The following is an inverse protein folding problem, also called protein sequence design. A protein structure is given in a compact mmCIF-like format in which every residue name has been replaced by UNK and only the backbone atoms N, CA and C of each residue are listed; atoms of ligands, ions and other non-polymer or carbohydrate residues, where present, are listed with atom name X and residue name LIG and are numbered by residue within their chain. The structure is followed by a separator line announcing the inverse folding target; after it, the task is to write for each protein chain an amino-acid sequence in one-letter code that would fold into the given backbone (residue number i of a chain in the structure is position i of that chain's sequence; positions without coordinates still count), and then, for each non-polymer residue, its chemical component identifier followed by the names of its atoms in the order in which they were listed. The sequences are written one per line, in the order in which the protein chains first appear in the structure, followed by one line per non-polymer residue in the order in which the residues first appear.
data_IF_605610570812
#
_entry.id   IF_605610570812
#
_cell.length_a   1.000
_cell.length_b   1.000
_cell.length_c   1.000
_cell.angle_alpha   90.00
_cell.angle_beta   90.00
_cell.angle_gamma   90.00
#
_symmetry.space_group_name_H-M   'P 1'
#
loop_
_entity.id
_entity.type
_entity.pdbx_description
1 polymer ?
#
# COMPACT_ATOMS: atom_id res chain seq x y z
N UNK A 1 15.09 15.44 -11.75
CA UNK A 1 14.80 16.45 -11.77
C UNK A 1 14.30 17.38 -11.24
N UNK A 2 12.94 16.80 -11.57
CA UNK A 2 11.86 17.33 -11.16
C UNK A 2 11.42 17.36 -9.58
N UNK A 3 11.84 15.88 -8.89
CA UNK A 3 11.84 16.12 -7.33
C UNK A 3 12.71 16.76 -6.55
N UNK A 4 13.61 17.30 -7.01
CA UNK A 4 14.49 18.15 -6.49
C UNK A 4 13.98 19.83 -7.02
N UNK A 5 13.63 20.16 -7.57
CA UNK A 5 12.76 21.32 -8.41
C UNK A 5 11.88 21.35 -7.29
N UNK A 6 10.96 20.16 -6.92
CA UNK A 6 9.66 20.73 -6.16
C UNK A 6 10.50 20.61 -4.46
N UNK A 7 11.29 20.00 -4.42
CA UNK A 7 12.06 20.01 -2.90
C UNK A 7 12.27 21.97 -2.76
N UNK A 8 12.78 22.02 -3.63
CA UNK A 8 13.40 23.57 -3.31
C UNK A 8 12.08 24.69 -3.91
N UNK A 9 10.95 24.49 -4.00
CA UNK A 9 9.68 25.26 -4.20
C UNK A 9 9.04 25.09 -2.85
N UNK A 10 8.62 23.54 -2.04
CA UNK A 10 8.30 23.90 -0.85
C UNK A 10 9.15 24.18 0.27
N UNK A 11 10.81 23.99 0.29
CA UNK A 11 11.67 25.01 1.22
C UNK A 11 11.12 26.92 1.35
N UNK A 12 11.37 26.94 -0.07
CA UNK A 12 10.33 28.52 -0.43
C UNK A 12 9.23 28.78 -0.01
N UNK A 13 8.31 27.86 -0.30
CA UNK A 13 6.65 28.02 -0.04
C UNK A 13 6.90 28.34 1.65
N UNK A 14 7.59 27.38 2.36
CA UNK A 14 7.41 27.46 4.01
C UNK A 14 8.16 28.08 4.64
N UNK A 15 9.40 28.70 3.52
CA UNK A 15 10.01 29.57 4.44
C UNK A 15 10.94 29.05 5.82
N UNK A 16 10.73 27.92 5.49
CA UNK A 16 12.23 26.64 6.12
C UNK A 16 13.36 26.99 6.17
N UNK A 17 14.55 27.45 6.63
CA UNK A 17 15.85 27.63 6.53
C UNK A 17 16.45 26.01 6.83
N UNK A 18 17.55 26.10 6.03
CA UNK A 18 18.23 24.28 5.87
C UNK A 18 18.28 23.71 7.13
N UNK A 19 18.58 23.83 8.36
CA UNK A 19 19.20 23.56 9.56
C UNK A 19 17.46 23.21 9.81
N UNK A 20 16.54 23.86 9.76
CA UNK A 20 15.18 23.26 10.11
C UNK A 20 14.40 22.31 8.94
N UNK A 21 15.18 21.63 8.12
CA UNK A 21 14.83 20.61 7.31
C UNK A 21 15.18 19.71 7.46
N UNK A 22 14.45 18.73 7.76
CA UNK A 22 14.76 16.96 8.55
C UNK A 22 15.42 16.07 7.08
N UNK A 23 14.62 16.66 6.05
CA UNK A 23 15.34 15.58 4.71
C UNK A 23 13.82 15.19 3.70
N UNK A 24 14.25 14.19 3.41
CA UNK A 24 13.64 13.99 2.12
C UNK A 24 13.28 12.12 2.15
N UNK A 25 12.16 11.84 2.31
CA UNK A 25 11.97 10.79 2.71
C UNK A 25 10.99 10.36 0.94
N UNK A 26 11.70 9.44 -0.13
CA UNK A 26 11.56 8.85 -1.09
C UNK A 26 10.80 7.52 -1.32
N UNK A 27 9.54 6.94 -1.56
CA UNK A 27 8.83 6.33 -1.18
C UNK A 27 9.20 5.70 -2.81
N UNK A 28 9.60 3.94 -2.81
CA UNK A 28 9.48 3.91 -4.00
C UNK A 28 8.74 2.30 -3.98
N UNK A 29 8.21 1.80 -5.23
CA UNK A 29 7.35 0.43 -5.74
C UNK A 29 8.36 -0.28 -5.74
N UNK A 30 9.17 -1.39 -4.93
CA UNK A 30 9.78 -2.10 -4.94
C UNK A 30 10.57 -2.41 -3.48
N UNK A 31 11.02 -3.63 -3.61
CA UNK A 31 12.35 -4.35 -2.52
C UNK A 31 13.32 -2.81 -2.52
N UNK A 32 13.38 -2.93 -1.76
CA UNK A 32 14.62 -2.30 -0.91
C UNK A 32 16.07 -3.31 -0.26
N UNK A 33 17.13 -2.57 -0.68
CA UNK A 33 18.16 -3.44 0.33
C UNK A 33 18.79 -3.01 1.33
N UNK A 34 19.09 -3.76 2.33
CA UNK A 34 19.18 -3.86 4.05
C UNK A 34 20.40 -2.39 4.10
N UNK A 35 20.82 -2.29 3.18
CA UNK A 35 21.67 -0.74 3.28
C UNK A 35 20.96 0.15 3.57
N UNK A 36 19.56 0.62 2.63
CA UNK A 36 18.76 1.08 2.25
C UNK A 36 19.23 2.04 0.73
N UNK A 37 20.38 1.63 0.28
CA UNK A 37 21.20 2.21 -1.21
C UNK A 37 20.38 1.61 -2.19
N UNK A 38 19.55 0.82 -2.82
CA UNK A 38 19.27 0.17 -4.14
C UNK A 38 17.78 -0.33 -3.82
N UNK A 39 17.37 0.01 -5.20
CA UNK A 39 15.79 -1.23 -5.11
C UNK A 39 16.55 -2.26 -5.83
N UNK A 40 16.18 -3.42 -5.31
CA UNK A 40 16.79 -4.74 -5.33
C UNK A 40 15.67 -5.49 -6.40
N UNK A 41 14.33 -5.20 -6.65
CA UNK A 41 13.37 -5.61 -7.11
C UNK A 41 12.23 -4.81 -7.38
N UNK A 42 12.12 -4.32 -8.75
CA UNK A 42 11.38 -3.27 -8.88
C UNK A 42 10.85 -3.11 -10.26
N UNK A 43 9.90 -4.92 -10.30
CA UNK A 43 9.94 -5.19 -11.66
C UNK A 43 8.63 -4.15 -12.54
N UNK A 44 7.95 -3.37 -11.47
CA UNK A 44 6.67 -2.72 -11.65
C UNK A 44 6.64 -1.60 -12.86
N UNK A 45 7.96 -0.89 -12.26
CA UNK A 45 8.67 0.29 -12.71
C UNK A 45 9.74 0.20 -13.53
N UNK A 46 10.54 -0.96 -13.72
CA UNK A 46 11.74 -1.15 -14.29
C UNK A 46 12.93 -0.74 -13.43
N UNK A 47 12.67 0.03 -12.38
CA UNK A 47 13.58 -0.12 -11.48
C UNK A 47 14.85 -0.81 -10.30
N UNK A 48 14.68 -1.64 -10.67
CA UNK A 48 15.68 -3.22 -10.36
C UNK A 48 17.10 -2.27 -10.57
N UNK A 49 17.64 -2.17 -9.82
CA UNK A 49 19.32 -1.70 -9.54
C UNK A 49 19.63 -0.53 -9.76
N UNK A 50 18.50 0.60 -9.79
CA UNK A 50 18.37 2.01 -9.46
C UNK A 50 18.87 2.34 -7.96
N UNK A 51 19.68 3.29 -7.95
CA UNK A 51 20.33 3.22 -6.23
C UNK A 51 19.70 4.26 -5.61
N UNK A 52 19.97 4.96 -4.38
CA UNK A 52 19.32 5.89 -3.56
C UNK A 52 20.08 7.13 -4.44
N UNK A 53 21.22 7.03 -4.71
CA UNK A 53 22.22 8.34 -5.25
C UNK A 53 21.78 8.25 -6.54
N UNK A 54 21.07 7.56 -7.53
CA UNK A 54 20.63 7.86 -9.03
C UNK A 54 19.27 8.78 -8.58
N UNK A 55 18.82 8.71 -7.90
CA UNK A 55 17.34 9.13 -7.14
C UNK A 55 17.70 10.33 -7.01
N UNK A 56 18.59 10.20 -6.12
CA UNK A 56 18.41 11.44 -4.85
C UNK A 56 19.82 12.74 -5.96
N UNK A 57 20.60 13.01 -6.71
CA UNK A 57 21.22 13.17 -7.21
C UNK A 57 21.37 14.98 -7.60
N UNK A 58 19.90 15.31 -7.36
CA UNK A 58 19.08 16.61 -7.19
C UNK A 58 18.91 16.68 -5.89
N UNK A 59 18.96 15.95 -5.53
CA UNK A 59 18.54 16.69 -3.56
C UNK A 59 19.80 16.74 -2.59
N UNK A 60 20.04 17.42 -2.59
CA UNK A 60 21.73 18.41 -1.69
C UNK A 60 20.79 17.69 -0.42
N UNK A 61 20.15 18.01 -0.09
CA UNK A 61 19.20 17.21 1.59
C UNK A 61 19.98 15.70 1.99
N UNK A 62 19.42 15.70 3.37
CA UNK A 62 19.17 14.23 3.73
C UNK A 62 18.17 13.10 3.33
N UNK A 63 18.08 12.40 2.67
CA UNK A 63 17.20 11.27 1.73
C UNK A 63 17.58 10.18 2.31
N UNK A 64 16.15 9.39 2.13
CA UNK A 64 16.10 8.26 2.30
C UNK A 64 15.11 7.42 1.36
N UNK A 65 15.56 5.52 1.05
CA UNK A 65 14.45 5.45 0.31
C UNK A 65 13.50 4.03 1.21
N UNK A 66 12.28 4.55 0.97
CA UNK A 66 11.45 3.35 2.18
C UNK A 66 10.20 2.71 0.85
N UNK A 67 9.79 1.82 0.97
CA UNK A 67 9.01 1.35 0.33
C UNK A 67 7.89 1.30 0.45
N UNK A 68 6.96 1.67 -0.43
CA UNK A 68 5.60 2.57 -0.65
C UNK A 68 4.84 2.00 0.36
N UNK A 69 4.17 0.39 0.08
CA UNK A 69 3.19 0.00 1.13
C UNK A 69 3.88 0.60 2.72
N UNK A 70 5.19 0.18 3.27
CA UNK A 70 5.48 -0.13 4.24
C UNK A 70 5.34 1.20 4.66
N UNK A 71 5.88 2.47 4.06
CA UNK A 71 5.34 3.83 4.14
C UNK A 71 4.27 3.81 4.19
N UNK A 72 2.79 3.52 3.72
CA UNK A 72 1.89 3.94 3.78
C UNK A 72 0.94 3.08 5.59
N UNK A 73 1.42 2.15 5.46
CA UNK A 73 1.17 1.41 6.47
C UNK A 73 1.71 1.95 7.65
N UNK A 74 3.05 2.69 7.58
CA UNK A 74 3.73 3.19 9.01
C UNK A 74 2.64 5.04 9.36
N UNK A 75 2.19 5.33 7.96
CA UNK A 75 1.48 6.29 8.35
C UNK A 75 0.39 5.91 9.37
N UNK A 76 -0.66 5.24 8.96
CA UNK A 76 -1.71 4.32 9.87
C UNK A 76 -1.66 4.36 10.92
N UNK A 77 -0.12 3.74 11.48
CA UNK A 77 -0.38 3.89 12.75
C UNK A 77 0.47 4.61 13.95
N UNK A 78 1.29 5.53 12.98
CA UNK A 78 1.45 6.35 13.64
C UNK A 78 0.88 7.48 14.76
N UNK A 79 -0.55 7.90 14.58
CA UNK A 79 -1.12 8.46 15.41
C UNK A 79 -2.62 7.34 15.60
N UNK A 80 -2.76 6.21 15.78
CA UNK A 80 -3.40 5.45 16.11
C UNK A 80 -2.76 4.61 17.17
N UNK A 81 -3.63 4.94 18.04
CA UNK A 81 -3.20 3.70 19.28
C UNK A 81 -4.24 2.49 19.56
N UNK A 82 -4.82 2.18 18.18
CA UNK A 82 -5.47 0.92 18.11
C UNK A 82 -4.77 0.07 17.28
N UNK A 83 -3.86 0.47 17.14
CA UNK A 83 -3.37 -0.25 15.67
C UNK A 83 -1.64 -0.88 15.57
N UNK A 84 -1.26 -1.34 17.42
CA UNK A 84 -0.29 -1.26 17.64
C UNK A 84 0.15 -2.72 16.74
N UNK A 85 -0.76 -4.07 16.71
CA UNK A 85 0.08 -4.72 15.79
C UNK A 85 -1.10 -5.16 14.59
N UNK A 86 -0.78 -4.64 12.93
CA UNK A 86 -1.81 -4.49 12.10
C UNK A 86 -1.24 -5.21 11.08
N UNK A 87 -2.22 -5.25 9.77
CA UNK A 87 -1.75 -5.56 8.75
C UNK A 87 -2.24 -4.58 7.87
N UNK A 88 -1.40 -3.59 7.04
CA UNK A 88 -1.87 -1.99 5.78
C UNK A 88 -1.96 -3.28 4.68
N UNK A 89 -2.73 -3.25 4.32
CA UNK A 89 -3.53 -4.11 2.56
C UNK A 89 -3.61 -2.41 1.46
N UNK A 90 -2.41 -2.74 1.10
CA UNK A 90 -2.63 -1.15 -0.51
C UNK A 90 -2.72 -2.21 -1.47
N UNK A 91 -4.45 -1.87 -1.79
CA UNK A 91 -4.81 -1.72 -3.09
C UNK A 91 -4.82 -0.82 -4.51
N UNK A 92 -3.81 -0.56 -4.89
CA UNK A 92 -2.96 0.60 -5.62
C UNK A 92 -2.64 -0.40 -6.62
N UNK A 93 -1.59 0.34 -7.80
CA UNK A 93 -1.62 -0.15 -9.26
C UNK A 93 -1.22 -1.59 -8.69
N UNK A 94 -0.21 -1.89 -8.06
CA UNK A 94 0.05 -3.23 -7.64
C UNK A 94 -1.05 -3.67 -6.10
N UNK A 95 -0.97 -4.60 -5.51
CA UNK A 95 -1.32 -5.33 -4.49
C UNK A 95 -0.45 -5.08 -3.78
N UNK A 96 -0.50 -4.64 -2.31
CA UNK A 96 1.18 -4.70 -1.52
C UNK A 96 0.94 -4.26 -0.04
N UNK A 97 1.59 -5.01 0.69
CA UNK A 97 1.12 -4.33 2.10
C UNK A 97 2.36 -4.17 3.48
N UNK A 98 2.01 -3.65 4.22
CA UNK A 98 2.84 -3.96 5.31
C UNK A 98 2.86 -4.70 6.82
N UNK A 99 3.56 -5.17 7.16
CA UNK A 99 2.74 -6.04 8.63
C UNK A 99 3.66 -5.10 9.73
N UNK A 100 2.79 -4.53 10.83
CA UNK A 100 3.13 -3.97 12.06
C UNK A 100 2.99 -4.87 13.29
N UNK A 101 4.15 -4.57 13.91
CA UNK A 101 4.49 -5.50 15.28
C UNK A 101 4.81 -4.51 16.44
N UNK A 102 4.05 -4.30 16.88
CA UNK A 102 4.50 -3.23 18.02
C UNK A 102 4.91 -2.19 17.26
N UNK A 103 3.91 -1.09 16.78
CA UNK A 103 3.85 -0.06 16.54
C UNK A 103 5.54 0.29 15.33
N UNK A 104 6.06 -0.96 14.95
CA UNK A 104 6.93 -0.79 13.70
C UNK A 104 6.71 -2.05 12.57
N UNK A 105 6.92 -1.34 11.39
CA UNK A 105 7.27 -2.16 10.48
C UNK A 105 8.05 -3.10 10.49
N UNK A 106 7.52 -4.37 10.40
CA UNK A 106 8.13 -5.82 10.51
C UNK A 106 8.74 -5.89 8.87
N UNK A 107 10.21 -5.93 8.49
CA UNK A 107 10.19 -6.32 7.52
C UNK A 107 10.47 -7.40 6.73
N UNK A 108 11.25 -8.70 7.87
CA UNK A 108 11.31 -10.13 7.69
C UNK A 108 12.47 -9.94 7.02
N UNK A 109 13.33 -11.38 7.18
CA UNK A 109 14.59 -11.67 7.08
C UNK A 109 15.39 -10.49 5.43
N UNK A 110 14.56 -11.16 4.36
CA UNK A 110 14.92 -10.20 3.37
C UNK A 110 14.01 -8.77 3.00
N UNK A 111 13.58 -8.55 3.70
CA UNK A 111 12.62 -7.40 3.44
C UNK A 111 11.61 -7.45 2.70
N UNK A 112 10.76 -8.86 2.45
CA UNK A 112 10.03 -9.28 1.89
C UNK A 112 8.52 -9.48 2.67
N UNK A 113 8.44 -9.17 3.76
CA UNK A 113 7.42 -9.62 4.82
C UNK A 113 6.28 -8.10 3.74
N UNK A 114 5.04 -8.55 3.56
CA UNK A 114 3.75 -7.88 3.12
C UNK A 114 3.67 -8.26 1.88
N UNK A 115 4.65 -8.81 0.91
CA UNK A 115 4.40 -9.18 -0.59
C UNK A 115 3.33 -10.27 -0.73
N UNK A 116 2.49 -9.78 -0.21
CA UNK A 116 0.86 -10.92 -0.32
C UNK A 116 0.48 -10.41 -1.75
N UNK A 117 0.59 -9.02 -2.68
CA UNK A 117 0.12 -9.74 -3.63
C UNK A 117 0.49 -10.63 -4.92
N UNK A 118 1.47 -11.83 -4.16
CA UNK A 118 1.95 -12.82 -4.77
C UNK A 118 1.38 -13.74 -4.40
N UNK A 119 0.87 -13.92 -3.45
CA UNK A 119 -0.14 -14.90 -3.03
C UNK A 119 -1.09 -15.57 -4.11
N UNK A 120 -0.75 -16.87 -4.16
CA UNK A 120 -2.18 -17.72 -5.10
C UNK A 120 -3.24 -17.97 -4.70
N UNK A 121 -4.19 -17.15 -5.56
CA UNK A 121 -5.76 -17.12 -5.09
C UNK A 121 -6.24 -17.96 -6.07
N UNK A 122 -5.89 -17.94 -7.25
CA UNK A 122 -6.07 -18.60 -8.23
C UNK A 122 -5.33 -19.55 -8.88
N UNK A 123 -5.25 -20.93 -8.25
CA UNK A 123 -3.98 -21.95 -8.34
C UNK A 123 -4.10 -22.59 -9.82
N UNK A 124 -5.44 -22.65 -10.78
CA UNK A 124 -4.95 -23.38 -12.17
C UNK A 124 -5.42 -22.46 -13.23
N UNK A 125 -5.85 -21.11 -13.05
CA UNK A 125 -6.84 -20.39 -14.11
C UNK A 125 -6.46 -19.03 -14.55
N UNK A 126 -5.66 -19.11 -13.72
CA UNK A 126 -5.46 -17.52 -13.13
C UNK A 126 -4.36 -16.50 -14.21
N UNK A 127 -4.52 -15.39 -14.89
CA UNK A 127 -4.06 -14.31 -15.10
C UNK A 127 -2.10 -14.42 -14.95
N UNK A 128 -1.62 -14.59 -16.20
CA UNK A 128 -0.14 -14.38 -15.78
C UNK A 128 0.31 -12.75 -14.59
N UNK A 129 0.92 -13.24 -13.49
CA UNK A 129 1.34 -11.82 -13.13
C UNK A 129 2.63 -11.48 -13.27
N UNK A 130 3.23 -10.41 -13.28
CA UNK A 130 4.34 -9.75 -13.99
C UNK A 130 6.13 -10.46 -12.90
N UNK A 131 5.38 -10.98 -11.57
CA UNK A 131 6.51 -11.38 -11.12
C UNK A 131 6.79 -12.88 -11.53
N UNK A 132 5.99 -13.59 -12.54
CA UNK A 132 6.00 -14.64 -13.72
C UNK A 132 5.28 -16.05 -13.34
N UNK A 133 4.54 -15.59 -12.06
CA UNK A 133 3.88 -16.76 -11.56
C UNK A 133 2.03 -16.60 -12.30
N UNK A 134 1.08 -17.52 -12.01
CA UNK A 134 0.20 -17.38 -12.37
C UNK A 134 -1.50 -17.51 -11.31
N UNK A 135 -1.95 -16.25 -11.08
CA UNK A 135 -3.15 -16.39 -10.13
C UNK A 135 -2.98 -15.42 -9.10
N UNK A 136 -1.58 -14.78 -8.73
CA UNK A 136 -1.67 -13.85 -7.39
C UNK A 136 -2.75 -13.04 -7.34
N UNK A 137 -2.95 -12.64 -6.08
CA UNK A 137 -3.97 -11.81 -5.52
C UNK A 137 -3.94 -10.42 -6.60
N UNK A 138 -2.67 -10.06 -6.54
CA UNK A 138 -2.51 -8.62 -7.51
C UNK A 138 -2.42 -8.75 -8.99
N UNK A 139 -2.89 -9.48 -9.38
CA UNK A 139 -3.66 -9.94 -11.06
C UNK A 139 -5.55 -10.31 -10.61
N UNK A 140 -5.80 -9.99 -9.69
CA UNK A 140 -7.51 -9.93 -9.47
C UNK A 140 -7.82 -8.89 -8.55
N UNK A 141 -7.23 -8.05 -7.74
CA UNK A 141 -7.65 -7.36 -6.18
C UNK A 141 -6.37 -6.01 -6.86
N UNK A 142 -5.79 -5.30 -7.72
CA UNK A 142 -5.41 -4.36 -8.40
C UNK A 142 -6.08 -3.08 -8.58
N UNK A 143 -5.65 -2.03 -8.21
CA UNK A 143 -6.80 -1.10 -8.98
C UNK A 143 -6.85 -1.19 -10.56
N UNK A 144 -6.41 -1.27 -11.37
CA UNK A 144 -6.51 -1.47 -12.80
C UNK A 144 -7.36 -2.42 -13.28
N UNK A 145 -7.70 -3.56 -12.80
CA UNK A 145 -8.76 -4.69 -12.72
C UNK A 145 -10.21 -4.00 -12.66
N UNK A 146 -10.28 -2.85 -11.96
CA UNK A 146 -11.44 -2.27 -11.95
C UNK A 146 -11.82 -0.83 -13.04
N UNK A 147 -10.21 -0.17 -13.29
CA UNK A 147 -10.49 0.74 -13.94
C UNK A 147 -10.01 0.52 -15.48
N UNK A 148 -9.76 -0.48 -15.41
CA UNK A 148 -9.81 -1.07 -17.10
C UNK A 148 -11.28 -1.35 -17.57
N UNK A 149 -12.28 -1.35 -16.49
CA UNK A 149 -13.82 -1.67 -17.34
C UNK A 149 -14.40 -0.13 -17.40
N UNK A 150 -13.70 1.19 -17.04
CA UNK A 150 -13.81 2.37 -17.31
C UNK A 150 -12.67 3.01 -18.02
N UNK A 151 -12.28 2.68 -19.23
CA UNK A 151 -11.30 3.18 -20.14
C UNK A 151 -10.10 3.75 -18.79
N UNK A 152 -9.69 3.14 -18.37
CA UNK A 152 -8.75 3.17 -17.19
C UNK A 152 -8.72 4.62 -16.18
N UNK A 153 -9.93 4.47 -15.78
CA UNK A 153 -10.43 5.64 -14.64
C UNK A 153 -11.13 4.70 -13.61
N UNK A 154 -10.41 4.86 -12.60
CA UNK A 154 -10.70 4.77 -11.61
C UNK A 154 -12.11 5.35 -10.63
N UNK A 155 -11.71 6.36 -10.84
CA UNK A 155 -12.94 7.19 -10.25
C UNK A 155 -14.28 7.72 -11.13
N UNK A 156 -14.20 7.20 -12.19
CA UNK A 156 -14.95 6.86 -13.28
C UNK A 156 -15.83 5.58 -13.00
N UNK A 157 -15.06 4.01 -12.82
CA UNK A 157 -15.82 3.26 -12.08
C UNK A 157 -16.46 3.14 -10.98
N UNK A 158 -16.07 4.00 -10.22
CA UNK A 158 -16.88 4.22 -8.67
C UNK A 158 -18.03 5.14 -9.46
N UNK A 159 -17.92 5.92 -9.85
CA UNK A 159 -19.21 6.65 -10.52
C UNK A 159 -20.42 5.55 -11.11
N UNK A 160 -19.91 4.81 -12.44
CA UNK A 160 -20.72 3.66 -12.73
C UNK A 160 -21.27 3.04 -11.77
N UNK A 161 -20.52 2.83 -10.95
CA UNK A 161 -21.07 1.62 -9.79
C UNK A 161 -21.97 2.32 -8.53
N UNK A 162 -21.91 3.54 -8.68
CA UNK A 162 -23.02 4.23 -7.88
C UNK A 162 -24.22 4.28 -8.66
N UNK A 163 -23.75 4.69 -10.06
CA UNK A 163 -25.02 4.80 -11.29
C UNK A 163 -25.91 3.25 -11.03
N UNK A 164 -25.32 2.51 -10.75
CA UNK A 164 -25.87 1.16 -10.79
C UNK A 164 -25.69 0.45 -11.83
N UNK A 165 -24.52 0.96 -12.88
CA UNK A 165 -23.94 -0.05 -14.22
C UNK A 165 -24.17 -1.61 -13.64
N UNK A 166 -25.32 -2.57 -14.47
CA UNK A 166 -24.64 -3.71 -14.09
C UNK A 166 -23.80 -4.37 -14.25
N UNK A 167 -22.51 -3.71 -15.66
CA UNK A 167 -21.38 -4.25 -15.64
C UNK A 167 -20.26 -4.05 -14.37
N UNK A 168 -20.27 -2.78 -14.24
CA UNK A 168 -19.41 -2.78 -13.11
C UNK A 168 -19.69 -3.08 -11.55
N UNK A 169 -21.20 -3.38 -11.82
CA UNK A 169 -21.10 -4.04 -10.52
C UNK A 169 -21.16 -5.72 -10.88
N UNK A 170 -21.02 -6.21 -11.87
CA UNK A 170 -20.61 -7.12 -12.24
C UNK A 170 -19.14 -7.61 -11.96
N UNK A 171 -18.17 -6.69 -11.85
CA UNK A 171 -16.72 -6.77 -12.21
C UNK A 171 -16.31 -6.26 -10.47
N UNK A 172 -16.75 -5.20 -9.61
CA UNK A 172 -17.06 -4.90 -8.21
C UNK A 172 -17.68 -6.24 -7.38
N UNK A 173 -18.34 -6.88 -7.85
CA UNK A 173 -18.67 -8.20 -6.71
C UNK A 173 -17.52 -9.32 -6.99
N UNK A 174 -16.87 -9.74 -8.12
CA UNK A 174 -16.23 -10.90 -8.57
C UNK A 174 -14.76 -9.72 -7.41
N UNK A 175 -14.23 -8.23 -7.84
CA UNK A 175 -13.32 -7.99 -7.02
C UNK A 175 -13.18 -8.12 -5.84
N UNK A 176 -14.65 -7.92 -5.00
CA UNK A 176 -14.70 -8.48 -3.86
C UNK A 176 -14.73 -9.65 -3.31
N UNK A 177 -14.90 -10.55 -4.07
CA UNK A 177 -14.78 -12.09 -4.22
C UNK A 177 -13.39 -12.65 -3.33
N UNK A 178 -12.31 -12.36 -4.68
CA UNK A 178 -11.19 -12.16 -4.72
C UNK A 178 -10.15 -11.81 -3.85
N UNK A 179 -10.94 -9.68 -2.97
CA UNK A 179 -10.83 -9.07 -2.24
C UNK A 179 -11.00 -10.70 -0.70
N UNK A 180 -12.08 -10.74 -0.56
CA UNK A 180 -12.07 -11.36 0.68
C UNK A 180 -11.30 -12.67 0.92
N UNK A 181 -11.12 -13.27 -0.21
CA UNK A 181 -10.13 -14.30 0.16
C UNK A 181 -8.89 -14.07 0.72
N UNK A 182 -8.17 -12.77 -0.33
CA UNK A 182 -7.17 -12.73 0.31
C UNK A 182 -7.41 -11.82 1.82
N UNK A 183 -7.98 -11.20 2.31
CA UNK A 183 -8.38 -11.14 3.25
C UNK A 183 -8.47 -11.58 4.74
N UNK A 184 -9.04 -13.26 4.57
CA UNK A 184 -9.24 -14.44 5.00
C UNK A 184 -7.42 -15.00 5.25
N UNK A 185 -6.98 -15.09 4.55
CA UNK A 185 -5.64 -15.75 4.10
C UNK A 185 -4.80 -14.57 5.27
N UNK A 186 -4.64 -13.45 5.01
CA UNK A 186 -4.01 -12.31 5.37
C UNK A 186 -4.49 -12.70 7.31
N UNK A 187 -5.75 -12.37 7.23
CA UNK A 187 -6.68 -12.60 9.09
C UNK A 187 -6.03 -14.01 9.95
N UNK A 188 -5.69 -15.69 8.59
CA UNK A 188 -5.14 -16.43 9.04
C UNK A 188 -3.97 -16.26 9.87
N UNK A 189 -2.91 -15.65 8.61
CA UNK A 189 -1.59 -15.96 9.29
C UNK A 189 -1.04 -14.80 10.13
N UNK A 190 -1.73 -13.31 10.56
CA UNK A 190 -1.37 -12.69 11.88
C UNK A 190 -2.31 -12.33 12.33
N UNK A 191 -3.53 -12.78 12.72
CA UNK A 191 -4.35 -12.28 13.41
C UNK A 191 -4.63 -10.57 14.36
N UNK A 192 -4.13 -10.05 13.12
CA UNK A 192 -4.51 -8.64 13.52
C UNK A 192 -5.62 -7.68 13.25
N UNK A 193 -6.15 -6.88 13.58
CA UNK A 193 -6.54 -5.75 12.48
C UNK A 193 -5.84 -5.38 11.01
N UNK A 194 -6.94 -5.47 9.54
CA UNK A 194 -6.29 -5.22 8.58
C UNK A 194 -7.07 -4.18 8.16
N UNK A 195 -6.07 -2.51 8.08
CA UNK A 195 -6.37 -1.38 7.22
C UNK A 195 -6.15 -1.56 6.10
N UNK A 196 -7.64 -1.12 5.23
CA UNK A 196 -7.51 -1.28 3.92
C UNK A 196 -7.35 -0.07 3.18
N UNK A 197 -6.51 -0.15 3.26
CA UNK A 197 -5.76 1.59 1.52
C UNK A 197 -5.59 1.22 0.23
N UNK A 198 -4.89 2.23 -0.22
CA UNK A 198 -4.57 2.44 -1.74
C UNK A 198 -5.48 3.12 -2.31
N UNK A 199 -5.39 2.63 -3.78
CA UNK A 199 -6.50 3.75 -4.70
C UNK A 199 -8.09 3.29 -4.31
N UNK A 200 -8.04 1.82 -4.16
CA UNK A 200 -9.57 1.50 -4.10
C UNK A 200 -9.97 2.09 -2.68
N UNK A 201 -9.09 1.45 -1.69
CA UNK A 201 -9.20 1.36 -0.20
C UNK A 201 -9.76 2.70 0.28
N UNK A 202 -9.72 4.10 -1.02
CA UNK A 202 -10.35 5.35 -0.56
C UNK A 202 -11.52 5.22 -0.94
N UNK A 203 -12.30 4.09 -1.65
CA UNK A 203 -13.67 4.23 -1.67
C UNK A 203 -14.15 3.23 -0.89
N UNK A 204 -13.20 2.52 0.06
CA UNK A 204 -13.69 0.54 0.39
C UNK A 204 -15.08 0.68 1.04
N UNK A 205 -14.76 1.94 2.44
CA UNK A 205 -16.09 2.66 3.52
C UNK A 205 -17.47 2.13 2.99
N UNK A 206 -17.92 2.33 1.45
CA UNK A 206 -18.83 2.70 1.72
C UNK A 206 -19.48 1.53 0.95
N UNK A 207 -18.93 0.13 0.95
CA UNK A 207 -18.70 -1.66 0.62
C UNK A 207 -18.45 -2.07 1.84
N UNK A 208 -17.90 -1.53 2.87
CA UNK A 208 -17.34 -2.00 4.35
C UNK A 208 -18.36 -2.98 4.30
N UNK A 209 -20.21 -3.14 4.32
CA UNK A 209 -20.76 -4.38 4.70
C UNK A 209 -20.60 -5.31 3.57
N UNK A 210 -20.80 -5.07 2.38
CA UNK A 210 -20.71 -6.34 1.53
C UNK A 210 -19.21 -6.80 1.47
N UNK A 211 -18.54 -6.29 2.06
CA UNK A 211 -16.95 -6.84 2.37
C UNK A 211 -17.07 -7.99 3.63
N UNK A 212 -17.37 -7.21 4.34
CA UNK A 212 -17.38 -8.08 5.84
C UNK A 212 -18.29 -8.83 5.80
N UNK A 213 -19.61 -8.75 5.01
CA UNK A 213 -20.32 -10.28 4.55
C UNK A 213 -19.97 -11.38 4.14
N UNK A 214 -18.94 -10.93 3.14
CA UNK A 214 -17.98 -11.80 2.23
C UNK A 214 -16.83 -12.67 2.84
N UNK A 215 -16.21 -11.92 3.91
CA UNK A 215 -15.47 -12.57 4.69
C UNK A 215 -15.83 -13.39 5.64
N UNK A 216 -16.81 -12.74 6.52
CA UNK A 216 -17.38 -13.70 7.19
C UNK A 216 -18.43 -14.89 7.00
N UNK A 217 -18.30 -15.35 5.86
CA UNK A 217 -19.18 -16.51 4.98
C UNK A 217 -17.62 -17.28 4.90
N UNK A 218 -16.55 -16.57 4.93
CA UNK A 218 -15.31 -17.87 4.49
C UNK A 218 -14.73 -17.91 6.24
N UNK A 219 -15.38 -17.32 7.32
CA UNK A 219 -14.47 -17.37 8.62
C UNK A 219 -15.32 -18.91 9.54
N UNK A 220 -14.07 -19.62 9.79
CA UNK A 220 -14.12 -20.73 10.38
C UNK A 220 -14.29 -20.74 11.77
N UNK A 221 -14.20 -19.19 12.44
CA UNK A 221 -14.07 -19.56 14.09
C UNK A 221 -15.45 -18.33 14.56
N UNK A 222 -15.93 -18.18 13.26
CA UNK A 222 -17.33 -17.10 13.97
C UNK A 222 -17.29 -15.75 14.12
N UNK A 223 -15.61 -15.47 13.94
CA UNK A 223 -15.68 -13.72 14.23
C UNK A 223 -16.24 -12.74 13.31
N UNK A 224 -16.51 -11.75 13.94
CA UNK A 224 -17.29 -10.58 12.60
C UNK A 224 -15.98 -9.82 12.36
N UNK A 225 -15.89 -9.84 11.12
CA UNK A 225 -14.73 -8.78 10.39
C UNK A 225 -14.51 -7.62 10.83
N UNK A 226 -15.95 -6.88 10.75
CA UNK A 226 -15.89 -5.84 11.10
C UNK A 226 -15.54 -5.10 12.55
N UNK A 227 -15.00 -6.00 13.28
CA UNK A 227 -13.89 -5.79 14.61
C UNK A 227 -12.83 -6.00 13.72
N UNK A 228 -12.25 -5.86 12.86
CA UNK A 228 -10.94 -6.09 12.24
C UNK A 228 -10.21 -5.81 11.31
N UNK A 229 -11.33 -5.72 10.27
CA UNK A 229 -11.24 -4.42 8.98
C UNK A 229 -11.74 -3.15 9.42
N UNK A 230 -10.64 -2.52 9.25
CA UNK A 230 -10.72 -0.90 9.27
C UNK A 230 -10.10 -0.12 7.89
N UNK A 231 -10.96 0.79 7.30
CA UNK A 231 -10.73 1.27 6.53
C UNK A 231 -9.73 2.41 6.83
N UNK A 232 -8.66 2.46 5.95
CA UNK A 232 -7.46 3.40 5.92
C UNK A 232 -8.27 4.79 6.34
N UNK A 233 -7.14 5.74 7.34
CA UNK A 233 -7.53 7.04 7.43
C UNK A 233 -6.90 8.05 6.77
N UNK A 234 -6.00 7.68 5.90
CA UNK A 234 -5.27 8.31 4.56
C UNK A 234 -5.98 7.86 3.21
N UNK A 235 -6.95 8.79 2.88
CA UNK A 235 -7.53 8.66 1.17
C UNK A 235 -6.94 8.48 0.32
N UNK A 236 -5.81 10.10 0.42
CA UNK A 236 -4.91 10.85 -0.29
C UNK A 236 -3.47 10.55 -0.14
N UNK A 237 -2.24 9.96 -0.79
CA UNK A 237 -1.21 9.73 -0.82
C UNK A 237 -0.54 9.25 0.58
N UNK A 238 -0.82 8.17 1.44
CA UNK A 238 -0.26 7.92 2.46
C UNK A 238 1.20 7.59 2.33
N UNK A 239 1.19 7.15 1.33
CA UNK A 239 3.08 6.89 1.31
C UNK A 239 3.93 7.64 1.38
N UNK A 240 3.69 8.82 0.67
CA UNK A 240 4.31 10.41 1.12
C UNK A 240 4.40 10.70 2.51
N UNK A 241 2.63 10.57 3.20
CA UNK A 241 2.87 11.31 5.00
C UNK A 241 3.89 10.12 5.39
N UNK A 242 3.87 8.80 4.95
CA UNK A 242 4.32 7.80 6.04
C UNK A 242 6.31 8.11 5.59
N UNK A 243 6.44 8.36 4.74
CA UNK A 243 8.07 8.45 4.00
C UNK A 243 8.05 9.70 5.21
N UNK A 244 7.24 11.14 4.57
CA UNK A 244 8.08 11.74 6.10
C UNK A 244 7.79 11.53 7.35
N UNK A 245 7.01 10.69 7.91
CA UNK A 245 6.80 10.40 9.39
C UNK A 245 8.18 10.02 9.65
N UNK A 246 8.94 8.75 8.71
CA UNK A 246 10.17 8.14 9.18
C UNK A 246 11.05 8.92 9.24
N UNK A 247 11.28 9.86 8.57
CA UNK A 247 12.31 11.14 8.47
C UNK A 247 12.12 11.88 9.40
N UNK A 248 11.17 12.38 9.97
CA UNK A 248 10.83 12.56 11.52
C UNK A 248 11.28 12.01 12.57
N UNK A 249 10.64 10.17 12.75
CA UNK A 249 11.34 9.53 13.96
C UNK A 249 12.98 8.85 13.99
N UNK A 250 13.66 8.83 12.65
CA UNK A 250 14.92 8.93 12.45
C UNK A 250 15.59 10.56 13.53
N UNK A 251 15.38 11.46 12.91
CA UNK A 251 15.65 12.74 13.87
C UNK A 251 15.51 12.66 15.67
N UNK A 252 14.32 12.47 16.07
CA UNK A 252 13.90 11.91 17.50
C UNK A 252 14.75 10.26 18.12
N UNK A 253 15.27 9.41 16.90
CA UNK A 253 16.08 8.60 17.86
C UNK A 253 17.78 8.91 17.61
N UNK A 254 17.87 9.82 16.91
CA UNK A 254 19.64 11.03 17.31
C UNK A 254 19.41 11.36 18.54
N UNK A 255 18.44 12.22 18.96
CA UNK A 255 18.49 12.82 19.98
C UNK A 255 18.62 12.11 21.88
#
# INVERSE_FOLDING_TARGET
RKIGETVEEVKKDTGLSDDRFLGVGIAVQGLISDDGERVTYGLTLNFTGVTRADIAKYIPSHNRLFHDSAAAGYAEVWDRNDLDDAFYLSLSNSVGGAVIVANKIFEGERRKSGEIGHMTIIPKAGDRCYCGQRGCFDTVCRANVLAEYADGDLEKFFELLETKDLGARRHWNRYLEYLSIGIHNIRMLYDTKIVIGGYVGAYIEKYMEDLCARVDARDSFKEKSERYLVPSKYKKEPTGVGAAIHMIDEFFEII
#
